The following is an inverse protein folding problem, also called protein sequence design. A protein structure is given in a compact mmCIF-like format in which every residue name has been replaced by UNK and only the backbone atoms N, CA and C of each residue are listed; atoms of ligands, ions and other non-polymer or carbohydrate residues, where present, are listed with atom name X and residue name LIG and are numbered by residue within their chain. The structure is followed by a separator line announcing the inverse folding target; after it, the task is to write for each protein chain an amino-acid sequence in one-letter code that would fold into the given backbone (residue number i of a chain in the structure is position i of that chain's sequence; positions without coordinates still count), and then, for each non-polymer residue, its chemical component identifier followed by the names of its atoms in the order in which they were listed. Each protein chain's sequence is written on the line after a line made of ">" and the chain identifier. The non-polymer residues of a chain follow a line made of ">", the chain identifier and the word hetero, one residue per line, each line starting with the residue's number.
data_IF_100079971505
#
_entry.id   IF_100079971505
#
_cell.length_a   1.000
_cell.length_b   1.000
_cell.length_c   1.000
_cell.angle_alpha   90.00
_cell.angle_beta   90.00
_cell.angle_gamma   90.00
#
_symmetry.space_group_name_H-M   'P 1'
#
loop_
_entity.id
_entity.type
_entity.pdbx_description
1 polymer ?
#
# COMPACT_ATOMS: atom_id res chain seq x y z
N UNK A 1 -19.75 5.01 -10.95
CA UNK A 1 -18.74 4.93 -12.12
C UNK A 1 -17.93 3.59 -12.23
N UNK A 2 -17.93 3.14 -13.73
CA UNK A 2 -17.04 1.71 -13.42
C UNK A 2 -15.82 2.36 -14.42
N UNK A 3 -14.92 1.68 -13.44
CA UNK A 3 -13.19 2.25 -14.05
C UNK A 3 -12.32 0.72 -14.17
N UNK A 4 -11.74 0.95 -15.10
CA UNK A 4 -10.31 -0.52 -14.68
C UNK A 4 -8.63 0.42 -14.49
N UNK A 5 -8.25 -1.04 -13.75
CA UNK A 5 -6.98 -0.49 -12.65
C UNK A 5 -6.46 -1.44 -13.75
N UNK A 6 -5.36 -1.35 -14.49
CA UNK A 6 -3.83 -2.17 -15.21
C UNK A 6 -3.05 -2.18 -14.52
N UNK A 7 -2.32 -3.17 -13.96
CA UNK A 7 -0.73 -2.99 -13.22
C UNK A 7 0.45 -2.18 -14.37
N UNK A 8 -0.11 -2.41 -15.91
CA UNK A 8 0.88 -2.07 -16.51
C UNK A 8 1.02 -0.64 -16.85
N UNK A 9 -0.33 0.24 -16.58
CA UNK A 9 -0.26 1.95 -16.44
C UNK A 9 -1.22 2.14 -16.20
N UNK A 10 -0.71 3.35 -15.19
CA UNK A 10 -1.95 4.08 -13.96
C UNK A 10 -2.57 4.92 -14.74
N UNK A 11 -2.51 5.88 -16.40
CA UNK A 11 -2.51 5.94 -17.28
C UNK A 11 -4.32 5.98 -17.58
N UNK A 12 -4.90 4.79 -17.61
CA UNK A 12 -6.44 4.56 -18.56
C UNK A 12 -7.48 5.04 -17.40
N UNK A 13 -6.95 5.26 -15.87
CA UNK A 13 -8.00 5.99 -14.73
C UNK A 13 -7.69 7.44 -15.13
N UNK A 14 -6.79 8.30 -15.94
CA UNK A 14 -6.57 9.12 -15.70
C UNK A 14 -7.55 10.14 -16.48
N UNK A 15 -7.83 9.07 -18.10
CA UNK A 15 -8.89 9.55 -18.94
C UNK A 15 -10.40 10.34 -18.48
N UNK A 16 -11.00 9.59 -17.19
CA UNK A 16 -12.07 9.51 -16.41
C UNK A 16 -11.62 10.42 -15.18
N UNK A 17 -10.81 10.52 -14.69
CA UNK A 17 -10.39 11.27 -13.61
C UNK A 17 -9.38 12.71 -13.67
N UNK A 18 -9.54 13.64 -12.69
CA UNK A 18 -8.68 14.26 -12.45
C UNK A 18 -7.75 14.38 -11.63
N UNK A 19 -6.45 13.97 -11.58
CA UNK A 19 -5.08 14.02 -10.42
C UNK A 19 -5.75 15.82 -9.91
N UNK A 20 -5.51 15.08 -7.89
CA UNK A 20 -5.54 16.67 -7.19
C UNK A 20 -4.66 16.71 -6.59
N UNK A 21 -3.76 15.45 -6.08
CA UNK A 21 -2.35 15.72 -5.34
C UNK A 21 -1.96 14.27 -5.42
N UNK A 22 -0.67 14.29 -6.00
CA UNK A 22 0.46 12.93 -6.13
C UNK A 22 1.24 13.15 -5.23
N UNK A 23 1.95 12.19 -4.22
CA UNK A 23 2.88 11.94 -3.71
C UNK A 23 4.30 10.56 -3.62
N UNK A 24 5.38 10.90 -3.80
CA UNK A 24 6.12 10.10 -4.02
C UNK A 24 6.84 9.42 -2.59
N UNK A 25 6.58 8.06 -2.42
CA UNK A 25 7.31 7.64 -0.89
C UNK A 25 8.87 7.06 -0.91
N UNK A 26 9.48 7.53 -0.57
CA UNK A 26 10.66 7.25 -0.37
C UNK A 26 11.43 6.15 0.34
N UNK A 27 11.21 4.49 0.70
CA UNK A 27 11.47 3.55 1.22
C UNK A 27 12.95 3.86 1.82
N UNK A 28 13.74 4.27 1.32
CA UNK A 28 15.09 4.68 2.40
C UNK A 28 14.97 5.41 3.34
N UNK A 29 15.63 5.33 4.34
CA UNK A 29 15.30 5.68 5.46
C UNK A 29 16.91 6.13 6.26
N UNK A 30 17.49 7.05 6.35
CA UNK A 30 18.75 6.85 6.30
C UNK A 30 18.93 6.50 8.28
N UNK A 31 18.08 6.90 9.03
CA UNK A 31 17.81 6.54 10.51
C UNK A 31 17.89 5.38 10.79
N UNK A 32 17.09 4.41 9.62
CA UNK A 32 16.85 3.13 10.24
C UNK A 32 17.49 2.20 9.00
N UNK A 33 18.97 1.60 9.38
CA UNK A 33 19.39 0.92 8.89
C UNK A 33 19.06 -0.84 7.93
N UNK A 34 17.69 -0.94 8.45
CA UNK A 34 17.03 -1.99 7.43
C UNK A 34 15.98 -1.74 6.19
N UNK A 35 16.35 -0.42 6.22
CA UNK A 35 15.61 0.72 4.87
C UNK A 35 16.60 1.56 4.24
N UNK A 36 17.26 -0.17 3.25
CA UNK A 36 18.54 0.84 3.29
C UNK A 36 18.55 0.54 1.53
N UNK A 37 17.55 0.51 0.78
CA UNK A 37 16.90 0.40 -0.45
C UNK A 37 16.14 1.84 -1.54
N UNK A 38 16.60 1.89 -2.53
CA UNK A 38 15.72 3.54 -3.09
C UNK A 38 14.69 2.74 -4.28
N UNK A 39 14.09 1.62 -3.22
CA UNK A 39 12.39 1.23 -3.87
C UNK A 39 12.03 2.39 -3.31
N UNK A 40 10.70 2.65 -3.88
CA UNK A 40 9.85 3.77 -3.92
C UNK A 40 8.60 3.48 -4.25
N UNK A 41 7.42 4.24 -3.50
CA UNK A 41 6.22 4.00 -3.74
C UNK A 41 5.66 5.09 -4.30
N UNK A 42 4.11 5.24 -5.27
CA UNK A 42 3.58 6.57 -5.49
C UNK A 42 2.08 6.25 -5.33
N UNK A 43 1.58 7.40 -4.85
CA UNK A 43 0.17 7.74 -4.53
C UNK A 43 -0.36 8.67 -5.28
N UNK A 44 -1.83 8.60 -5.74
CA UNK A 44 -2.59 9.92 -6.39
C UNK A 44 -3.93 9.80 -5.87
N UNK A 45 -4.46 10.69 -5.84
CA UNK A 45 -5.93 11.31 -5.08
C UNK A 45 -6.96 11.46 -6.51
N UNK A 46 -7.52 10.71 -6.91
CA UNK A 46 -8.04 11.35 -8.07
C UNK A 46 -9.53 11.80 -8.07
N UNK A 47 -10.32 12.42 -8.48
CA UNK A 47 -11.55 12.90 -8.47
C UNK A 47 -12.05 12.26 -9.89
N UNK A 48 -13.25 11.55 -10.16
CA UNK A 48 -14.10 10.76 -11.30
C UNK A 48 -14.60 12.03 -11.65
N UNK A 49 -15.12 12.48 -13.03
CA UNK A 49 -15.00 13.93 -13.32
C UNK A 49 -17.10 13.60 -13.30
N UNK A 50 -17.27 12.30 -13.89
CA UNK A 50 -18.70 11.94 -13.19
C UNK A 50 -18.91 12.16 -11.77
N UNK A 51 -18.36 12.04 -10.63
CA UNK A 51 -18.76 12.40 -9.18
C UNK A 51 -17.37 12.92 -8.69
N UNK A 52 -17.43 14.31 -8.73
CA UNK A 52 -16.91 15.15 -8.37
C UNK A 52 -16.34 14.97 -6.62
N UNK A 53 -17.61 14.77 -6.14
CA UNK A 53 -17.29 14.49 -4.74
C UNK A 53 -16.57 13.33 -3.93
N UNK A 54 -16.58 12.79 -4.88
CA UNK A 54 -16.65 10.95 -4.13
C UNK A 54 -14.70 10.79 -4.17
N UNK A 55 -13.73 11.45 -4.24
CA UNK A 55 -12.11 11.06 -4.61
C UNK A 55 -12.02 9.91 -3.89
N UNK A 56 -10.99 9.53 -4.96
CA UNK A 56 -10.33 7.84 -4.35
C UNK A 56 -8.80 8.05 -4.94
N UNK A 57 -8.36 6.89 -4.02
CA UNK A 57 -6.62 6.98 -3.55
C UNK A 57 -6.38 5.73 -4.39
N UNK A 58 -5.32 5.89 -5.28
CA UNK A 58 -5.20 4.78 -5.91
C UNK A 58 -3.48 4.79 -5.66
N UNK A 59 -2.59 3.61 -5.31
CA UNK A 59 -1.82 3.92 -4.81
C UNK A 59 -1.16 2.33 -5.49
N UNK A 60 0.56 2.35 -5.78
CA UNK A 60 1.44 1.60 -7.01
C UNK A 60 3.10 1.55 -5.96
N UNK A 61 3.63 -0.09 -6.02
CA UNK A 61 4.79 0.11 -5.27
C UNK A 61 5.23 -0.81 -5.80
N UNK A 62 7.07 -0.76 -5.96
CA UNK A 62 7.30 -2.04 -6.28
C UNK A 62 8.78 -2.50 -5.24
N UNK A 63 8.06 -3.34 -4.88
CA UNK A 63 9.58 -3.46 -3.06
C UNK A 63 10.18 -4.46 -3.55
N UNK A 64 11.59 -4.81 -2.79
CA UNK A 64 12.21 -5.40 -3.31
C UNK A 64 12.77 -6.46 -3.64
N UNK A 65 12.93 -6.56 -4.54
CA UNK A 65 13.02 -8.12 -4.90
C UNK A 65 13.60 -9.41 -4.46
N UNK A 66 15.06 -8.99 -3.60
CA UNK A 66 16.00 -9.77 -3.02
C UNK A 66 15.20 -11.24 -2.27
N UNK A 67 14.96 -12.00 -2.41
CA UNK A 67 14.03 -13.04 -1.96
C UNK A 67 14.41 -13.66 -0.45
N UNK A 68 15.61 -13.17 -0.11
CA UNK A 68 16.14 -13.55 0.97
C UNK A 68 15.41 -12.43 2.39
N UNK A 69 15.18 -11.25 1.70
CA UNK A 69 15.38 -9.98 2.64
C UNK A 69 13.71 -9.53 2.80
N UNK A 70 12.66 -10.63 3.49
CA UNK A 70 11.30 -10.47 3.53
C UNK A 70 11.52 -9.18 4.83
N UNK A 71 12.04 -9.23 5.88
CA UNK A 71 12.63 -7.92 7.02
C UNK A 71 12.35 -7.20 6.03
N UNK A 72 13.20 -6.53 4.88
CA UNK A 72 13.40 -5.39 4.22
C UNK A 72 12.05 -5.36 3.07
N UNK A 73 11.51 -6.07 3.00
CA UNK A 73 9.79 -6.10 2.15
C UNK A 73 8.80 -5.59 3.35
N UNK A 74 8.77 -6.41 4.70
CA UNK A 74 7.84 -6.19 5.17
C UNK A 74 8.13 -4.43 5.82
N UNK A 75 9.16 -4.22 6.43
CA UNK A 75 9.71 -2.29 6.87
C UNK A 75 8.94 -1.51 5.47
N UNK A 76 9.60 -1.92 4.41
CA UNK A 76 9.22 -0.83 3.08
C UNK A 76 7.52 -1.03 3.07
N UNK A 77 7.08 -1.76 3.35
CA UNK A 77 5.03 -1.95 3.42
C UNK A 77 4.72 -1.49 4.20
N UNK A 78 5.76 -1.43 5.19
CA UNK A 78 5.10 -0.94 7.05
C UNK A 78 5.29 0.98 6.62
N UNK A 79 6.31 1.54 6.06
CA UNK A 79 6.50 2.82 5.94
C UNK A 79 5.52 3.42 4.56
N UNK A 80 5.03 2.49 3.54
CA UNK A 80 3.91 2.73 2.44
C UNK A 80 2.28 2.64 2.39
N UNK A 81 2.17 2.02 3.78
CA UNK A 81 1.49 1.75 4.43
C UNK A 81 1.23 2.87 5.45
N UNK A 82 1.69 3.57 6.12
CA UNK A 82 1.60 4.66 7.11
C UNK A 82 1.52 6.03 6.32
N UNK A 83 2.06 6.18 4.80
CA UNK A 83 1.45 6.88 4.09
C UNK A 83 0.75 7.26 3.42
N UNK A 84 0.02 5.89 3.29
CA UNK A 84 -1.47 5.61 2.65
C UNK A 84 -2.15 5.92 3.50
N UNK A 85 -2.07 5.42 4.83
CA UNK A 85 -3.33 5.95 6.10
C UNK A 85 -3.28 7.41 6.22
N UNK A 86 -2.38 8.03 6.32
CA UNK A 86 -2.46 9.66 5.95
C UNK A 86 -2.64 10.20 4.86
N UNK A 87 -2.57 9.42 3.95
CA UNK A 87 -3.28 10.46 2.60
C UNK A 87 -4.43 9.76 2.07
N UNK A 88 -5.34 8.41 2.78
CA UNK A 88 -6.74 8.17 2.35
C UNK A 88 -6.89 9.07 3.49
N UNK A 89 -6.93 9.55 4.57
CA UNK A 89 -7.57 10.05 5.60
C UNK A 89 -8.07 11.23 5.34
N UNK A 90 -9.79 11.55 5.56
CA UNK A 90 -10.42 12.54 6.07
C UNK A 90 -10.92 13.21 6.61
N UNK A 91 -10.88 14.08 7.15
CA UNK A 91 -11.65 14.84 9.02
C UNK A 91 -12.45 15.87 7.89
N UNK A 92 -13.69 16.37 7.90
CA UNK A 92 -14.22 17.18 7.42
C UNK A 92 -15.34 18.09 8.72
N UNK A 93 -14.86 17.69 9.84
CA UNK A 93 -15.81 17.97 11.09
C UNK A 93 -16.77 17.51 11.70
N UNK A 94 -17.34 16.79 10.50
CA UNK A 94 -19.07 15.79 10.68
C UNK A 94 -19.01 14.38 10.75
N UNK A 95 -17.47 13.96 10.10
CA UNK A 95 -17.52 12.34 9.48
C UNK A 95 -15.86 12.50 9.17
N UNK A 96 -14.84 11.10 9.81
CA UNK A 96 -13.54 11.06 9.74
C UNK A 96 -13.69 9.80 9.19
N UNK A 97 -12.59 9.32 8.50
CA UNK A 97 -12.46 8.05 8.04
C UNK A 97 -11.11 7.91 7.02
N UNK A 98 -11.43 7.33 6.03
CA UNK A 98 -10.59 6.81 4.64
C UNK A 98 -11.21 7.29 3.16
N UNK A 99 -10.72 7.68 2.63
CA UNK A 99 -11.01 7.43 1.03
C UNK A 99 -11.32 6.08 0.83
N UNK A 100 -11.94 6.08 -0.43
CA UNK A 100 -11.74 4.54 -0.92
C UNK A 100 -9.91 4.46 -1.54
N UNK A 101 -9.53 3.59 -1.18
CA UNK A 101 -8.24 2.60 -1.69
C UNK A 101 -8.46 1.62 -2.60
N UNK A 102 -7.39 1.85 -3.97
CA UNK A 102 -6.74 0.95 -4.34
C UNK A 102 -5.67 0.91 -3.90
N UNK A 103 -4.47 -0.39 -3.83
CA UNK A 103 -3.29 -0.42 -4.11
C UNK A 103 -3.11 -1.66 -4.86
N UNK A 104 -1.88 -1.27 -5.47
CA UNK A 104 -1.14 -2.09 -6.79
C UNK A 104 0.00 -2.22 -6.59
N UNK A 105 0.76 -3.56 -7.30
CA UNK A 105 1.96 -3.47 -7.29
C UNK A 105 3.03 -4.74 -7.55
N UNK A 106 3.92 -4.58 -7.74
CA UNK A 106 4.96 -6.08 -7.84
C UNK A 106 5.33 -5.57 -6.26
N UNK A 107 5.01 -7.25 -5.47
CA UNK A 107 5.37 -6.98 -3.94
C UNK A 107 6.46 -7.93 -3.54
N UNK A 108 7.00 -8.34 -4.94
CA UNK A 108 7.75 -9.74 -4.35
C UNK A 108 7.82 -10.45 -3.37
N UNK A 109 6.65 -11.33 -3.15
CA UNK A 109 6.14 -11.67 -2.03
C UNK A 109 4.79 -12.76 -2.59
N UNK A 110 5.29 -13.91 -2.11
CA UNK A 110 4.41 -14.86 -2.49
C UNK A 110 3.08 -14.86 -1.37
N UNK A 111 2.23 -15.40 -1.79
CA UNK A 111 0.55 -15.39 -0.98
C UNK A 111 1.08 -15.56 0.70
N UNK A 112 2.21 -16.74 1.09
CA UNK A 112 1.91 -16.85 1.89
C UNK A 112 3.47 -16.22 2.69
N UNK A 113 3.58 -15.34 2.24
CA UNK A 113 4.79 -14.36 3.37
C UNK A 113 3.94 -13.25 3.92
N UNK A 114 4.89 -12.90 4.96
CA UNK A 114 5.01 -12.16 5.85
C UNK A 114 3.57 -10.43 5.94
N UNK A 115 4.33 -9.94 3.98
CA UNK A 115 3.90 -8.93 3.79
C UNK A 115 2.32 -9.00 3.39
N UNK A 116 2.24 -10.28 2.76
CA UNK A 116 0.56 -11.05 2.29
C UNK A 116 -0.37 -10.73 3.66
N UNK A 117 0.45 -11.52 4.16
CA UNK A 117 -0.39 -11.90 5.21
C UNK A 117 -0.83 -10.49 6.40
N UNK A 118 0.14 -9.22 6.56
CA UNK A 118 -0.38 -8.25 7.29
C UNK A 118 -1.18 -7.68 5.67
N UNK A 119 -1.22 -7.71 4.54
CA UNK A 119 -2.25 -7.33 3.90
C UNK A 119 -2.98 -7.48 4.35
N UNK A 120 -3.52 -9.13 3.92
CA UNK A 120 -4.48 -9.75 4.16
C UNK A 120 -5.41 -10.19 5.73
N UNK A 121 -4.75 -10.11 6.71
CA UNK A 121 -5.34 -9.86 7.75
C UNK A 121 -4.98 -8.72 8.25
N UNK A 122 -4.97 -7.74 8.01
CA UNK A 122 -4.73 -6.51 9.02
C UNK A 122 -3.72 -6.18 9.91
N UNK A 123 -2.69 -7.39 9.92
CA UNK A 123 -1.59 -7.68 10.95
C UNK A 123 -0.57 -9.37 10.67
N UNK A 124 0.36 -8.76 11.36
CA UNK A 124 1.64 -9.85 11.31
C UNK A 124 2.53 -9.92 12.52
N UNK A 125 2.58 -11.22 13.12
CA UNK A 125 3.98 -11.32 13.68
C UNK A 125 5.41 -10.96 12.98
N UNK A 126 6.08 -9.70 13.19
CA UNK A 126 7.66 -9.00 13.03
C UNK A 126 8.40 -9.93 13.70
N UNK A 127 8.70 -10.58 14.58
CA UNK A 127 9.10 -11.04 15.87
C UNK A 127 10.63 -11.84 14.33
N UNK A 128 10.28 -12.64 13.89
CA UNK A 128 11.19 -13.02 12.76
C UNK A 128 12.47 -12.37 11.44
N UNK A 129 11.44 -11.04 11.63
CA UNK A 129 11.87 -10.34 11.23
C UNK A 129 12.57 -8.60 11.24
N UNK A 130 12.32 -8.28 12.43
CA UNK A 130 12.79 -7.16 13.54
C UNK A 130 14.47 -7.09 13.38
N UNK A 131 15.26 -6.19 12.78
CA UNK A 131 16.38 -6.62 13.63
C UNK A 131 16.76 -5.06 14.67
N UNK A 132 17.74 -4.40 14.92
CA UNK A 132 18.24 -3.93 15.68
C UNK A 132 17.69 -2.12 15.04
N UNK A 133 17.19 -1.86 14.45
CA UNK A 133 16.56 -0.74 13.95
C UNK A 133 15.52 -0.07 14.81
N UNK A 134 15.46 1.42 15.28
CA UNK A 134 14.56 2.19 16.32
C UNK A 134 13.54 2.85 15.46
N UNK A 135 12.68 2.14 15.12
CA UNK A 135 11.26 2.81 14.67
C UNK A 135 10.87 4.10 15.14
N UNK A 136 11.10 4.49 16.18
CA UNK A 136 10.57 6.07 17.11
C UNK A 136 11.59 7.14 16.08
N UNK A 137 12.85 6.70 15.77
CA UNK A 137 13.71 7.43 14.73
C UNK A 137 12.88 8.44 13.43
N UNK A 138 11.77 7.31 12.52
CA UNK A 138 11.04 7.94 11.59
C UNK A 138 9.85 8.12 11.95
N UNK A 139 9.41 7.76 13.25
CA UNK A 139 7.82 8.30 14.16
C UNK A 139 6.75 7.18 13.27
N UNK A 140 7.69 6.15 12.57
CA UNK A 140 6.05 5.48 12.20
C UNK A 140 6.03 4.21 13.19
N UNK A 141 5.01 3.76 13.31
CA UNK A 141 4.36 3.00 14.27
C UNK A 141 4.17 1.64 14.02
N UNK A 142 4.52 0.33 14.83
CA UNK A 142 3.72 -0.52 14.28
C UNK A 142 2.37 -0.82 13.99
N UNK A 143 1.57 0.00 14.21
CA UNK A 143 0.08 -0.09 13.58
C UNK A 143 0.07 0.85 11.78
N UNK A 144 1.05 1.01 11.27
CA UNK A 144 1.63 1.37 10.50
C UNK A 144 1.12 2.94 10.12
N UNK A 145 1.29 3.72 11.14
CA UNK A 145 0.63 5.11 11.05
C UNK A 145 2.08 6.05 11.14
N UNK A 146 2.10 7.11 10.89
CA UNK A 146 2.81 8.07 11.29
C UNK A 146 2.40 8.77 12.94
N UNK A 147 2.90 8.68 13.58
CA UNK A 147 3.12 9.09 15.38
C UNK A 147 2.33 10.61 15.42
N UNK A 148 3.01 11.42 14.81
CA UNK A 148 2.18 12.99 14.72
C UNK A 148 0.57 12.78 14.01
N UNK A 149 0.59 12.07 13.23
CA UNK A 149 -0.63 11.82 12.69
C UNK A 149 -1.23 11.79 13.56
N UNK A 150 -1.10 9.99 14.39
CA UNK A 150 -1.94 9.55 15.08
C UNK A 150 -2.47 10.68 16.29
N UNK A 151 -1.42 11.02 16.53
CA UNK A 151 -2.07 12.12 17.97
C UNK A 151 -2.69 13.03 17.52
N UNK A 152 -2.49 13.87 16.79
CA UNK A 152 -3.49 14.86 16.18
C UNK A 152 -4.72 14.67 15.99
N UNK A 153 -5.01 13.06 15.10
CA UNK A 153 -6.26 12.28 14.90
C UNK A 153 -6.98 12.68 16.48
N UNK A 154 -5.82 11.59 17.28
CA UNK A 154 -6.48 11.42 18.99
C UNK A 154 -7.17 12.84 19.31
N UNK A 155 -6.62 13.62 19.30
CA UNK A 155 -7.02 15.29 19.88
C UNK A 155 -7.57 16.08 19.35
N UNK A 156 -8.24 15.20 17.61
CA UNK A 156 -9.38 15.49 16.90
C UNK A 156 -8.86 17.01 16.18
N UNK A 157 -7.58 17.38 15.81
CA UNK A 157 -6.99 18.50 15.55
C UNK A 157 -6.48 18.38 14.05
N UNK A 158 -6.88 19.10 13.21
CA UNK A 158 -5.83 19.30 12.01
C UNK A 158 -4.85 18.55 11.98
N UNK A 159 -4.39 17.44 10.79
CA UNK A 159 -3.10 17.11 10.81
C UNK A 159 -2.15 18.12 9.72
N UNK A 160 -0.74 18.38 10.89
CA UNK A 160 -0.06 19.12 10.37
C UNK A 160 1.63 18.03 9.62
N UNK A 161 0.75 17.90 7.87
CA UNK A 161 1.91 16.70 7.82
C UNK A 161 3.06 16.96 7.73
N UNK A 162 4.04 18.27 7.90
CA UNK A 162 5.42 19.04 7.77
C UNK A 162 5.98 18.17 9.14
N UNK A 163 5.25 17.89 10.16
CA UNK A 163 5.29 17.07 11.43
C UNK A 163 5.89 15.77 10.97
N UNK A 164 5.87 15.32 9.44
CA UNK A 164 5.99 13.89 9.45
C UNK A 164 7.96 13.93 9.45
N UNK A 165 8.31 12.57 9.99
CA UNK A 165 9.95 12.45 10.01
C UNK A 165 9.96 11.23 8.87
N UNK A 166 9.67 10.57 8.23
CA UNK A 166 10.27 10.09 7.14
C UNK A 166 11.07 11.13 6.26
N UNK A 167 12.59 10.63 6.02
CA UNK A 167 13.36 11.16 4.94
C UNK A 167 12.59 11.29 3.42
N UNK A 168 12.97 12.70 3.03
CA UNK A 168 12.15 13.40 1.60
C UNK A 168 10.68 13.02 1.68
N UNK A 169 10.21 13.08 2.56
CA UNK A 169 8.80 13.89 2.99
C UNK A 169 8.93 14.91 1.70
N UNK A 170 7.59 14.66 0.77
CA UNK A 170 7.35 16.06 0.27
C UNK A 170 6.87 17.55 1.09
N UNK A 171 6.48 17.11 2.25
CA UNK A 171 5.77 17.82 3.08
C UNK A 171 6.60 18.54 4.08
N UNK A 172 8.01 18.24 4.15
CA UNK A 172 9.10 18.29 5.34
C UNK A 172 9.55 20.21 4.66
N UNK A 173 9.15 21.22 5.57
CA UNK A 173 10.30 22.14 4.87
C UNK A 173 11.10 22.09 5.01
N UNK A 174 11.72 22.93 3.77
CA UNK A 174 13.70 22.81 3.78
C UNK A 174 14.09 23.51 4.79
N UNK A 175 13.82 24.32 5.63
CA UNK A 175 14.02 25.07 6.81
C UNK A 175 14.15 24.24 8.19
N UNK A 176 13.38 22.83 8.58
CA UNK A 176 13.72 22.40 9.59
C UNK A 176 14.67 21.40 9.75
N UNK A 177 15.90 21.19 9.72
CA UNK A 177 16.75 20.38 10.56
C UNK A 177 16.13 20.51 12.14
N UNK A 178 15.08 19.54 12.42
CA UNK A 178 14.61 19.77 13.77
C UNK A 178 13.68 18.08 13.83
N UNK A 179 14.24 16.87 14.23
CA UNK A 179 13.33 15.64 15.35
C UNK A 179 12.05 16.65 15.99
N UNK A 180 11.12 15.73 15.67
CA UNK A 180 9.90 15.64 16.46
C UNK A 180 10.77 16.16 18.01
N UNK A 181 10.52 16.94 19.31
CA UNK A 181 11.04 17.13 20.39
C UNK A 181 10.80 15.83 21.21
N UNK A 182 12.10 15.40 21.42
CA UNK A 182 12.65 14.19 22.15
C UNK A 182 11.30 13.92 23.37
N UNK A 183 11.13 14.73 23.65
CA UNK A 183 9.49 14.58 24.74
C UNK A 183 8.41 13.72 23.91
N UNK A 184 7.86 13.87 22.61
CA UNK A 184 6.88 13.62 21.96
C UNK A 184 7.14 12.02 21.62
N UNK A 185 8.27 11.76 21.65
CA UNK A 185 8.81 10.21 21.43
C UNK A 185 8.79 9.04 22.49
N UNK A 186 9.18 10.34 24.03
CA UNK A 186 9.76 9.33 24.93
C UNK A 186 7.99 8.95 25.64
N UNK A 187 7.19 9.49 25.67
CA UNK A 187 5.55 8.51 26.31
C UNK A 187 5.16 7.77 25.40
N UNK A 188 5.60 7.76 24.02
CA UNK A 188 4.83 6.80 23.12
C UNK A 188 5.65 5.61 22.57
N UNK A 189 6.63 4.96 23.48
CA UNK A 189 7.65 4.14 23.01
C UNK A 189 6.93 2.62 22.92
N UNK A 190 5.83 2.40 23.11
CA UNK A 190 4.92 0.97 22.97
C UNK A 190 4.91 0.88 21.90
N UNK A 191 4.18 2.06 20.95
CA UNK A 191 4.02 1.74 19.68
C UNK A 191 4.80 1.63 18.79
N UNK A 192 5.88 1.16 18.93
CA UNK A 192 7.22 0.88 18.40
C UNK A 192 7.87 -0.11 18.63
N UNK A 193 8.50 -0.67 17.87
CA UNK A 193 9.51 -1.96 17.56
C UNK A 193 9.16 -3.42 18.55
N UNK A 194 7.74 -3.32 18.29
CA UNK A 194 6.69 -4.33 19.05
C UNK A 194 7.29 -5.80 17.76
N UNK A 195 6.40 -6.82 18.39
CA UNK A 195 6.35 -8.25 17.35
C UNK A 195 5.29 -8.06 16.76
N UNK A 196 4.23 -7.06 16.85
CA UNK A 196 2.96 -7.44 16.03
C UNK A 196 2.59 -5.94 15.36
N UNK A 197 3.26 -6.52 13.90
CA UNK A 197 2.80 -5.36 12.86
C UNK A 197 1.40 -5.31 12.30
N UNK A 198 0.37 -4.12 12.05
CA UNK A 198 -0.99 -4.11 11.94
C UNK A 198 -0.86 -2.85 10.86
N UNK A 199 -2.39 -3.09 10.45
CA UNK A 199 -3.15 -1.43 9.84
C UNK A 199 -4.54 -1.40 9.72
N UNK A 200 -5.06 -0.21 9.54
CA UNK A 200 -6.55 0.02 9.86
C UNK A 200 -7.25 0.02 8.72
N UNK A 201 -6.67 -0.07 7.22
CA UNK A 201 -7.38 0.31 6.25
C UNK A 201 -7.94 -0.70 5.62
N UNK A 202 -8.27 -1.79 6.35
CA UNK A 202 -9.45 -2.69 5.97
C UNK A 202 -9.41 -3.45 4.42
N UNK A 203 -8.40 -3.30 4.01
CA UNK A 203 -7.75 -3.88 2.41
C UNK A 203 -8.63 -5.43 2.59
N UNK A 204 -8.69 -5.64 0.85
CA UNK A 204 -8.93 -6.77 0.30
C UNK A 204 -8.47 -7.35 -0.99
N UNK A 205 -7.76 -8.39 -1.46
CA UNK A 205 -7.37 -9.11 -2.59
C UNK A 205 -7.95 -9.08 -3.94
N UNK A 206 -8.46 -8.35 -5.11
CA UNK A 206 -9.09 -8.79 -5.79
C UNK A 206 -9.02 -9.96 -6.02
N UNK A 207 -7.80 -10.57 -5.60
CA UNK A 207 -7.66 -11.91 -6.37
C UNK A 207 -7.86 -13.26 -5.35
N UNK A 208 -8.17 -14.50 -5.47
CA UNK A 208 -8.17 -15.06 -4.07
C UNK A 208 -7.12 -16.16 -3.94
N UNK A 209 -6.10 -15.69 -5.00
CA UNK A 209 -4.72 -16.20 -5.36
C UNK A 209 -4.67 -17.84 -5.33
N UNK A 210 -5.79 -18.72 -4.80
CA UNK A 210 -5.75 -20.10 -4.86
C UNK A 210 -7.20 -20.06 -5.48
N UNK A 211 -6.80 -20.62 -6.30
CA UNK A 211 -8.47 -21.77 -7.21
C UNK A 211 -9.04 -22.65 -6.33
N UNK A 212 -10.33 -22.83 -6.53
CA UNK A 212 -11.10 -23.90 -5.76
C UNK A 212 -10.68 -25.19 -5.48
N UNK A 213 -9.87 -25.64 -6.51
CA UNK A 213 -8.55 -26.66 -6.61
C UNK A 213 -7.57 -26.76 -6.41
N UNK A 214 -7.39 -25.70 -5.32
CA UNK A 214 -6.37 -25.09 -4.29
C UNK A 214 -5.09 -25.22 -5.74
N UNK A 215 -5.13 -24.76 -6.57
CA UNK A 215 -3.88 -24.23 -7.78
C UNK A 215 -4.14 -22.98 -7.67
N UNK A 216 -2.53 -22.77 -7.13
CA UNK A 216 -2.01 -21.03 -7.46
C UNK A 216 -2.50 -20.60 -8.51
N UNK A 217 -2.67 -19.43 -8.32
CA UNK A 217 -3.07 -18.47 -9.61
C UNK A 217 -1.31 -17.75 -9.54
N UNK A 218 -0.83 -16.96 -11.05
CA UNK A 218 0.49 -17.04 -11.32
C UNK A 218 0.28 -16.18 -11.66
N UNK A 219 0.89 -14.90 -11.89
CA UNK A 219 1.84 -13.45 -12.36
C UNK A 219 3.11 -13.00 -12.99
N UNK A 220 4.04 -14.34 -12.68
CA UNK A 220 5.14 -14.16 -13.01
C UNK A 220 6.40 -15.69 -12.96
N UNK A 221 7.01 -15.56 -13.95
CA UNK A 221 7.79 -16.77 -13.86
C UNK A 221 9.66 -16.43 -13.17
N UNK A 222 9.76 -17.17 -11.99
CA UNK A 222 11.23 -16.86 -11.57
C UNK A 222 11.66 -17.97 -11.25
N UNK A 223 12.32 -18.61 -11.75
CA UNK A 223 12.56 -20.20 -11.77
C UNK A 223 11.05 -21.47 -11.62
N UNK A 224 10.04 -20.57 -11.15
CA UNK A 224 8.79 -21.34 -11.21
C UNK A 224 8.08 -20.65 -11.42
N UNK A 225 6.50 -20.93 -11.60
CA UNK A 225 5.60 -19.75 -11.33
C UNK A 225 4.69 -19.53 -10.48
N UNK A 226 4.92 -17.98 -10.12
CA UNK A 226 4.62 -17.45 -8.51
C UNK A 226 3.73 -16.61 -8.78
N UNK A 227 2.83 -16.04 -8.00
CA UNK A 227 2.49 -14.96 -7.53
C UNK A 227 3.28 -14.11 -6.63
N UNK A 228 3.43 -12.55 -7.13
CA UNK A 228 3.88 -11.54 -6.71
C UNK A 228 3.11 -10.15 -7.13
N UNK A 229 2.23 -10.34 -7.93
CA UNK A 229 1.98 -8.99 -8.21
C UNK A 229 0.52 -9.09 -7.68
N UNK A 230 0.11 -7.83 -7.24
CA UNK A 230 -1.48 -7.90 -6.63
C UNK A 230 -2.08 -6.74 -6.41
N UNK A 231 -3.52 -6.94 -6.88
CA UNK A 231 -4.59 -5.26 -6.41
C UNK A 231 -4.98 -5.63 -5.05
N UNK A 232 -5.11 -4.63 -4.47
CA UNK A 232 -6.11 -4.50 -2.61
C UNK A 232 -6.80 -3.57 -3.32
N UNK A 233 -7.92 -3.51 -2.21
CA UNK A 233 -8.67 -2.39 -2.54
C UNK A 233 -9.38 -2.36 -0.99
N UNK A 234 -9.01 -1.28 -0.62
CA UNK A 234 -10.17 -0.97 0.69
C UNK A 234 -11.57 -1.57 0.24
N UNK A 235 -11.94 -2.60 1.36
CA UNK A 235 -13.69 -2.78 1.82
C UNK A 235 -14.22 -1.78 2.14
N UNK A 236 -15.14 -1.22 1.61
CA UNK A 236 -15.97 -0.45 2.07
C UNK A 236 -17.48 0.06 1.43
N UNK A 237 -18.45 0.51 2.19
CA UNK A 237 -19.80 0.91 1.19
C UNK A 237 -19.75 1.34 -0.61
N UNK A 238 -18.85 2.61 -0.55
CA UNK A 238 -18.78 2.88 -1.96
C UNK A 238 -17.71 2.38 -2.82
N UNK A 239 -16.87 1.62 -2.52
CA UNK A 239 -16.09 0.46 -3.52
C UNK A 239 -16.12 -0.73 -3.66
N UNK A 240 -16.59 -1.21 -4.72
CA UNK A 240 -17.20 -2.41 -4.80
C UNK A 240 -16.39 -3.07 -6.22
N UNK A 241 -15.50 -4.52 -6.06
CA UNK A 241 -15.08 -5.28 -6.76
C UNK A 241 -16.20 -5.92 -8.05
N UNK A 242 -16.42 -5.40 -9.46
CA UNK A 242 -17.36 -6.11 -9.86
C UNK A 242 -16.38 -7.52 -10.99
N UNK A 243 -15.58 -7.25 -11.50
CA UNK A 243 -15.13 -8.43 -12.37
C UNK A 243 -13.48 -8.04 -11.88
N UNK A 244 -12.79 -8.78 -12.68
CA UNK A 244 -10.99 -9.19 -12.84
C UNK A 244 -11.11 -10.11 -13.77
N UNK A 245 -9.60 -9.16 -14.95
CA UNK A 245 -9.17 -10.38 -15.57
C UNK A 245 -8.61 -11.76 -14.65
N UNK A 246 -8.63 -12.73 -15.18
CA UNK A 246 -8.73 -13.92 -15.01
C UNK A 246 -7.12 -14.24 -14.82
N UNK A 247 -6.76 -14.93 -13.75
CA UNK A 247 -5.39 -15.25 -14.33
C UNK A 247 -5.17 -16.38 -14.37
N UNK A 248 -3.82 -17.08 -15.26
CA UNK A 248 -3.71 -18.38 -14.99
C UNK A 248 -2.92 -18.68 -13.93
N UNK A 249 -3.29 -20.66 -13.63
CA UNK A 249 -2.60 -21.38 -12.56
C UNK A 249 -1.17 -21.25 -13.26
N UNK A 250 -0.43 -21.95 -12.16
CA UNK A 250 1.25 -22.58 -12.18
C UNK A 250 1.13 -23.83 -13.23
N UNK A 251 -0.38 -24.24 -13.59
CA UNK A 251 -0.29 -25.32 -14.42
C UNK A 251 -0.40 -25.02 -15.59
N UNK A 252 -1.71 -24.45 -15.32
CA UNK A 252 -2.52 -23.49 -16.99
C UNK A 252 -0.62 -23.03 -17.51
N UNK A 253 0.35 -22.02 -16.53
CA UNK A 253 1.34 -21.89 -17.50
C UNK A 253 2.34 -22.46 -18.00
N UNK A 254 2.42 -23.80 -17.85
CA UNK A 254 3.42 -24.68 -18.06
C UNK A 254 3.57 -24.67 -20.05
N UNK A 255 2.59 -24.79 -20.35
CA UNK A 255 2.42 -24.11 -21.73
C UNK A 255 3.25 -23.05 -22.35
N UNK A 256 3.54 -22.04 -21.53
CA UNK A 256 4.22 -20.82 -21.22
C UNK A 256 5.71 -21.09 -21.14
N UNK A 257 6.28 -22.05 -20.98
CA UNK A 257 7.40 -22.64 -20.12
C UNK A 257 8.16 -21.35 -19.38
N UNK A 258 8.80 -20.39 -20.27
CA UNK A 258 8.76 -19.23 -19.17
C UNK A 258 8.49 -17.75 -20.01
N UNK A 259 8.90 -16.56 -19.29
CA UNK A 259 8.66 -15.40 -19.65
C UNK A 259 9.73 -14.48 -19.22
N UNK A 260 10.02 -13.33 -20.42
CA UNK A 260 9.36 -13.50 -21.87
C UNK A 260 9.36 -14.65 -22.54
N UNK A 261 8.95 -14.21 -23.57
CA UNK A 261 8.79 -14.92 -24.43
C UNK A 261 8.23 -14.29 -26.42
N UNK A 262 7.76 -15.01 -27.48
CA UNK A 262 7.06 -14.76 -28.60
C UNK A 262 6.07 -13.47 -28.13
N UNK A 263 5.45 -14.67 -27.49
CA UNK A 263 4.32 -13.49 -27.61
C UNK A 263 4.04 -12.76 -26.26
N UNK A 264 4.44 -13.17 -25.12
CA UNK A 264 4.40 -12.20 -24.19
C UNK A 264 5.96 -11.04 -23.66
N UNK A 265 5.94 -9.54 -24.31
CA UNK A 265 6.76 -9.08 -23.85
C UNK A 265 7.56 -8.75 -22.65
N UNK A 266 6.90 -9.37 -21.74
CA UNK A 266 7.16 -9.19 -20.23
C UNK A 266 7.34 -10.51 -19.30
N UNK A 267 8.15 -10.48 -18.14
CA UNK A 267 8.33 -11.68 -17.45
C UNK A 267 7.23 -11.40 -16.49
N UNK A 268 5.82 -10.24 -16.33
CA UNK A 268 4.76 -10.54 -15.62
C UNK A 268 3.74 -10.33 -16.60
N UNK A 269 2.76 -11.46 -16.16
CA UNK A 269 1.33 -11.08 -16.89
C UNK A 269 0.70 -10.29 -16.06
N UNK A 270 0.11 -9.00 -16.89
CA UNK A 270 -1.23 -8.12 -16.48
C UNK A 270 -1.98 -8.56 -15.75
N UNK A 271 -2.22 -7.73 -14.21
CA UNK A 271 -3.63 -7.82 -13.39
C UNK A 271 -4.72 -7.04 -14.11
N UNK A 272 -5.90 -7.25 -13.90
CA UNK A 272 -6.59 -5.89 -13.97
C UNK A 272 -7.90 -6.40 -13.28
N UNK A 273 -8.36 -4.99 -12.67
CA UNK A 273 -9.80 -4.93 -11.88
C UNK A 273 -10.76 -4.17 -12.48
N UNK A 274 -11.99 -4.76 -12.53
CA UNK A 274 -13.43 -3.37 -12.66
C UNK A 274 -13.87 -2.99 -11.40
N UNK A 275 -13.87 -1.98 -11.20
CA UNK A 275 -14.55 -1.66 -9.85
C UNK A 275 -15.48 -0.11 -9.75
N UNK A 276 -17.03 -0.88 -9.28
CA UNK A 276 -17.81 0.64 -9.30
C UNK A 276 -17.68 0.91 -7.67
N UNK A 277 -17.29 2.30 -8.00
CA UNK A 277 -17.98 3.89 -6.95
C UNK A 277 -19.23 3.89 -6.97
N UNK A 278 -19.44 4.25 -5.47
CA UNK A 278 -20.96 4.39 -5.24
C UNK A 278 -21.18 5.67 -4.29
N UNK A 279 -22.20 6.77 -4.59
CA UNK A 279 -21.97 7.74 -3.62
C UNK A 279 -22.35 6.76 -2.31
N UNK A 280 -22.15 7.60 -0.62
CA UNK A 280 -22.32 6.93 0.62
C UNK A 280 -24.00 7.78 0.26
N UNK A 281 -24.88 6.56 0.13
CA UNK A 281 -26.54 7.09 0.78
C UNK A 281 -26.08 7.66 2.23
N UNK A 282 -26.34 9.23 2.30
CA UNK A 282 -26.89 9.75 3.84
C UNK A 282 -28.13 9.11 3.79
N UNK A 283 -28.22 8.37 5.18
CA UNK A 283 -29.51 8.21 5.28
C UNK A 283 -30.40 9.67 5.99
N UNK A 284 -31.20 10.15 5.58
CA UNK A 284 -31.82 11.17 5.68
C UNK A 284 -32.75 11.08 6.85
#
# INVERSE_FOLDING_TARGET
>A
MRFFVRITRLAEAISLALPICLVMVEFNQPELPILNRDNIGVMVKLVPRCMPRMPIVVATTHLLYNPKRTDVRLAQIQVFLAELDRFAYYNNGKESGHLPIIMTGDLNSTPNSAVIKLLDKGHVSASKFRDSSDWQRIGVTDNCQHLSVYLDRLQGKTTEFSTTQIYNSEYRPAASEGQSPPALREGHRELFNGNLIGHSLNLVSAYKKYKPDAQCEASTFQDSWVTVDYIYFSCCASLKLLERLRLPTASECEVLDCLPNDVYASDHLALAALFELRPLISSL
#
